data_IF_585268934435
#
_entry.id   IF_585268934435
#
_cell.length_a   1.000
_cell.length_b   1.000
_cell.length_c   1.000
_cell.angle_alpha   90.00
_cell.angle_beta   90.00
_cell.angle_gamma   90.00
#
_symmetry.space_group_name_H-M   'P 1'
#
loop_
_entity.id
_entity.type
_entity.pdbx_description
1 polymer ?
#
# COMPACT_ATOMS: atom_id res chain seq x y z
N UNK A 1 15.15 -16.73 -21.98
CA UNK A 1 15.33 -15.69 -22.02
C UNK A 1 14.26 -15.42 -20.69
N UNK A 2 14.77 -14.70 -19.30
CA UNK A 2 13.62 -15.19 -18.47
C UNK A 2 13.24 -13.85 -18.11
N UNK A 3 12.13 -13.37 -18.43
CA UNK A 3 11.29 -11.77 -17.90
C UNK A 3 11.15 -12.09 -16.29
N UNK A 4 12.20 -11.31 -15.97
CA UNK A 4 12.55 -11.15 -14.47
C UNK A 4 11.82 -9.65 -14.23
N UNK A 5 10.44 -9.08 -15.35
CA UNK A 5 9.67 -7.56 -14.75
C UNK A 5 8.59 -7.70 -14.21
N UNK A 6 8.56 -9.19 -13.44
CA UNK A 6 6.89 -8.95 -12.49
C UNK A 6 7.17 -9.77 -11.02
N UNK A 7 8.09 -9.52 -10.80
CA UNK A 7 8.19 -10.36 -9.18
C UNK A 7 8.70 -8.97 -8.63
N UNK A 8 9.35 -7.94 -8.18
CA UNK A 8 9.79 -7.03 -7.66
C UNK A 8 8.44 -6.42 -7.40
N UNK A 9 7.73 -5.92 -8.47
CA UNK A 9 6.47 -4.69 -7.80
C UNK A 9 5.62 -5.27 -7.31
N UNK A 10 4.87 -6.06 -6.43
CA UNK A 10 4.02 -6.72 -5.73
C UNK A 10 4.80 -6.79 -4.24
N UNK A 11 5.83 -6.45 -4.55
CA UNK A 11 6.69 -6.19 -3.01
C UNK A 11 7.47 -5.07 -2.89
N UNK A 12 7.41 -4.47 -3.64
CA UNK A 12 8.21 -2.68 -3.72
C UNK A 12 7.03 -1.79 -3.52
N UNK A 13 7.24 -1.66 -2.00
CA UNK A 13 6.98 -0.66 -1.23
C UNK A 13 7.45 0.48 -0.64
N UNK A 14 8.85 -0.47 -0.67
CA UNK A 14 9.85 -0.07 0.25
C UNK A 14 10.80 0.89 -0.87
N UNK A 15 11.21 0.05 -1.75
CA UNK A 15 11.97 0.41 -2.75
C UNK A 15 11.93 0.37 -4.04
N UNK A 16 12.44 1.16 -5.02
CA UNK A 16 11.85 1.20 -6.52
C UNK A 16 13.18 0.85 -7.07
N UNK A 17 13.36 0.48 -8.48
CA UNK A 17 14.11 0.18 -8.91
C UNK A 17 13.84 1.12 -10.52
N UNK A 18 15.71 1.63 -10.29
CA UNK A 18 15.72 2.32 -11.32
C UNK A 18 16.86 1.74 -12.06
N UNK A 19 16.21 2.05 -13.81
CA UNK A 19 17.29 1.25 -14.49
C UNK A 19 18.05 2.98 -15.31
N UNK A 20 19.74 2.34 -14.89
CA UNK A 20 20.77 3.39 -15.48
C UNK A 20 20.21 3.43 -17.45
N UNK A 21 21.32 4.47 -17.89
CA UNK A 21 21.29 4.67 -18.82
C UNK A 21 22.93 4.69 -19.43
N UNK A 22 23.51 5.11 -20.53
CA UNK A 22 24.77 5.71 -20.44
C UNK A 22 25.45 6.96 -19.97
N UNK A 23 24.74 7.67 -19.29
CA UNK A 23 24.75 8.87 -18.57
C UNK A 23 24.75 8.61 -17.15
N UNK A 24 24.50 7.37 -16.40
CA UNK A 24 24.34 6.87 -15.12
C UNK A 24 25.30 5.61 -15.10
N UNK A 25 26.41 6.08 -14.47
CA UNK A 25 27.18 5.05 -14.45
C UNK A 25 26.85 3.51 -13.54
N UNK A 26 25.32 2.88 -13.72
CA UNK A 26 24.83 2.13 -12.84
C UNK A 26 23.71 1.23 -13.88
N UNK A 27 23.97 0.33 -14.24
CA UNK A 27 23.04 -1.25 -15.31
C UNK A 27 21.10 -0.22 -14.50
N UNK A 28 21.47 -1.19 -13.26
CA UNK A 28 19.96 -1.16 -11.52
C UNK A 28 20.49 -0.96 -10.86
N UNK A 29 19.74 0.40 -10.04
CA UNK A 29 19.74 0.60 -8.74
C UNK A 29 18.65 0.96 -8.11
N UNK A 30 18.58 0.09 -6.77
CA UNK A 30 17.34 0.35 -6.03
C UNK A 30 17.81 1.25 -5.29
N UNK A 31 16.95 2.17 -5.38
CA UNK A 31 16.68 3.56 -4.19
C UNK A 31 15.61 3.22 -3.28
N UNK A 32 15.90 4.03 -2.67
CA UNK A 32 14.37 4.21 -1.35
C UNK A 32 13.23 4.99 -1.56
N UNK A 33 11.96 4.57 -1.25
CA UNK A 33 10.28 5.60 -1.79
C UNK A 33 10.92 6.96 -0.85
N UNK A 34 10.94 7.75 -1.72
CA UNK A 34 11.12 9.24 -1.16
C UNK A 34 9.11 9.43 -1.09
N UNK A 35 9.28 9.99 0.11
CA UNK A 35 7.31 10.86 0.24
C UNK A 35 8.05 12.39 0.19
N UNK A 36 6.61 13.41 -0.29
CA UNK A 36 6.73 14.61 -1.08
C UNK A 36 7.64 15.62 0.03
N UNK A 37 8.14 15.42 1.36
CA UNK A 37 8.78 16.15 2.32
C UNK A 37 10.05 15.93 2.46
N UNK A 38 10.71 14.93 1.47
CA UNK A 38 11.98 14.19 1.08
C UNK A 38 12.90 13.81 2.46
N UNK A 39 12.00 14.31 3.53
CA UNK A 39 12.59 13.98 4.62
C UNK A 39 12.15 12.67 5.55
N UNK A 40 11.25 12.03 4.46
CA UNK A 40 10.76 10.37 4.99
C UNK A 40 11.15 9.60 3.97
N UNK A 41 11.73 8.49 4.11
CA UNK A 41 12.40 7.66 3.11
C UNK A 41 11.56 6.33 3.96
N UNK A 42 12.06 5.25 2.83
CA UNK A 42 11.27 3.94 3.68
C UNK A 42 12.72 2.79 4.23
N UNK A 43 14.00 3.27 3.97
CA UNK A 43 15.13 3.40 4.40
C UNK A 43 15.59 4.00 5.70
N UNK A 44 15.29 4.77 6.17
CA UNK A 44 15.60 5.38 7.34
C UNK A 44 14.46 5.52 8.15
N UNK A 45 13.02 5.06 7.65
CA UNK A 45 12.14 5.61 8.64
C UNK A 45 10.90 4.78 8.00
N UNK A 46 10.61 3.45 8.99
CA UNK A 46 9.37 2.89 8.24
C UNK A 46 7.94 3.29 8.80
N UNK A 47 7.63 4.19 9.12
CA UNK A 47 6.36 5.05 9.17
C UNK A 47 6.17 5.72 8.51
N UNK A 48 6.92 5.92 7.57
CA UNK A 48 6.41 6.81 6.23
C UNK A 48 5.29 6.77 5.29
N UNK A 49 4.26 7.85 5.45
CA UNK A 49 2.67 7.65 5.24
C UNK A 49 2.57 8.89 3.99
N UNK A 50 1.78 8.86 3.16
CA UNK A 50 0.83 9.99 2.46
C UNK A 50 -0.36 9.49 2.17
N UNK A 51 -1.34 10.01 1.98
CA UNK A 51 -2.55 10.17 1.65
C UNK A 51 -2.89 9.25 0.49
N UNK A 52 -3.45 8.17 0.03
CA UNK A 52 -3.49 7.52 -0.85
C UNK A 52 -4.30 8.29 -1.88
N UNK A 53 -3.63 8.35 -3.15
CA UNK A 53 -4.54 8.81 -4.36
C UNK A 53 -4.91 7.89 -5.11
N UNK A 54 -6.05 8.45 -5.60
CA UNK A 54 -6.55 7.89 -7.31
C UNK A 54 -6.97 8.03 -8.63
N UNK A 55 -6.60 8.00 -9.51
CA UNK A 55 -7.67 8.79 -10.51
C UNK A 55 -6.42 9.32 -11.06
N UNK A 56 -6.60 9.81 -12.52
CA UNK A 56 -6.36 11.32 -12.92
C UNK A 56 -7.58 11.88 -12.77
N UNK A 57 -8.01 12.74 -12.82
CA UNK A 57 -7.37 13.91 -11.70
C UNK A 57 -6.88 13.12 -10.56
N UNK A 58 -6.20 13.17 -9.79
CA UNK A 58 -5.74 12.75 -8.27
C UNK A 58 -6.92 13.17 -7.37
N UNK A 59 -7.82 12.31 -7.09
CA UNK A 59 -8.56 11.90 -5.91
C UNK A 59 -7.71 11.32 -4.84
N UNK A 60 -8.04 12.21 -3.81
CA UNK A 60 -7.59 11.75 -2.35
C UNK A 60 -9.14 10.61 -1.36
N UNK A 61 -8.43 9.57 -0.94
CA UNK A 61 -8.93 9.09 -0.87
C UNK A 61 -9.15 8.96 1.06
N UNK A 62 -10.38 9.55 1.80
CA UNK A 62 -10.29 9.75 3.40
C UNK A 62 -10.12 8.85 4.00
N UNK A 63 -8.76 8.76 4.59
CA UNK A 63 -8.68 7.74 5.93
C UNK A 63 -7.68 6.76 5.37
N UNK A 64 -7.48 6.58 4.09
CA UNK A 64 -6.67 5.79 3.29
C UNK A 64 -5.34 6.31 3.02
N UNK A 65 -4.00 5.70 3.64
CA UNK A 65 -3.44 5.92 3.36
C UNK A 65 -2.23 4.76 2.40
N UNK A 66 -1.10 5.47 1.97
CA UNK A 66 0.33 4.10 1.73
C UNK A 66 1.13 4.46 2.31
N UNK A 67 2.09 3.57 2.42
CA UNK A 67 2.89 3.68 3.87
C UNK A 67 4.33 2.95 2.88
N UNK A 68 5.22 2.73 3.33
CA UNK A 68 6.74 2.03 2.79
C UNK A 68 6.30 0.25 2.72
N UNK A 69 5.27 -0.09 3.36
CA UNK A 69 4.79 -1.37 2.94
C UNK A 69 3.08 -1.64 2.59
N UNK A 70 2.73 -2.43 1.97
CA UNK A 70 0.78 -2.46 2.52
C UNK A 70 0.63 -2.24 3.83
N UNK A 71 1.44 -3.30 4.58
CA UNK A 71 0.55 -3.47 5.54
C UNK A 71 0.86 -2.24 6.61
N UNK A 72 2.08 -1.61 6.71
CA UNK A 72 2.56 -0.33 7.08
C UNK A 72 1.24 0.84 6.78
N UNK A 73 1.04 0.69 5.69
CA UNK A 73 -0.14 1.62 5.13
C UNK A 73 -1.33 1.62 5.29
N UNK A 74 -2.27 0.24 5.44
CA UNK A 74 -3.03 -0.50 6.27
C UNK A 74 -3.03 -0.04 8.16
N UNK A 75 -1.78 -0.43 8.43
CA UNK A 75 -2.04 -0.27 10.07
C UNK A 75 -2.54 1.65 10.18
N UNK A 76 -1.91 2.27 9.10
CA UNK A 76 -1.97 3.61 9.43
C UNK A 76 -3.24 4.44 8.88
N UNK A 77 -3.83 3.16 7.92
CA UNK A 77 -5.20 3.96 7.36
C UNK A 77 -5.68 3.46 8.63
N UNK A 78 -7.27 4.68 8.18
CA UNK A 78 -8.91 4.19 8.45
C UNK A 78 -9.64 3.90 8.14
N UNK A 79 -11.00 4.09 8.95
CA UNK A 79 -12.52 3.66 7.98
C UNK A 79 -13.35 4.14 7.19
N UNK A 80 -12.56 5.70 7.45
CA UNK A 80 -13.37 6.62 7.15
C UNK A 80 -14.01 6.44 5.11
N UNK A 81 -13.52 6.40 4.20
CA UNK A 81 -14.12 6.30 3.37
C UNK A 81 -14.72 4.78 3.03
N UNK A 82 -14.72 3.73 3.51
CA UNK A 82 -15.57 2.56 3.65
C UNK A 82 -16.57 2.81 4.11
N UNK A 83 -17.32 3.78 5.33
CA UNK A 83 -18.36 4.57 5.83
C UNK A 83 -19.42 5.40 4.76
N UNK A 84 -18.39 5.60 3.31
CA UNK A 84 -18.79 7.10 2.67
C UNK A 84 -19.44 6.01 1.14
N UNK A 85 -20.39 6.51 0.81
CA UNK A 85 -20.85 6.08 -0.47
C UNK A 85 -20.34 6.54 -1.50
N UNK A 86 -19.70 7.76 -1.54
CA UNK A 86 -19.53 8.36 -2.46
C UNK A 86 -18.20 8.39 -2.64
N UNK A 87 -17.01 7.59 -1.47
CA UNK A 87 -15.50 7.09 -1.92
C UNK A 87 -15.60 5.88 -2.22
N UNK A 88 -16.63 4.78 -1.68
CA UNK A 88 -16.93 3.28 -2.82
C UNK A 88 -17.11 4.04 -3.60
N UNK A 89 -18.15 4.63 -4.31
CA UNK A 89 -18.71 4.71 -5.52
C UNK A 89 -17.51 5.03 -6.48
N UNK A 90 -16.52 5.70 -5.91
CA UNK A 90 -15.21 6.25 -6.67
C UNK A 90 -14.46 5.04 -6.87
N UNK A 91 -14.12 4.07 -5.80
CA UNK A 91 -13.23 3.68 -5.85
C UNK A 91 -13.81 2.19 -6.87
N UNK A 92 -14.71 1.76 -6.70
CA UNK A 92 -15.69 1.38 -8.21
C UNK A 92 -15.42 1.41 -9.57
N UNK A 93 -16.01 3.11 -9.67
CA UNK A 93 -15.30 3.69 -11.25
C UNK A 93 -14.27 3.42 -11.61
N UNK A 94 -13.30 3.66 -10.63
CA UNK A 94 -11.88 4.10 -10.81
C UNK A 94 -11.69 2.60 -11.57
N UNK A 95 -11.84 1.52 -10.74
CA UNK A 95 -11.63 0.14 -10.66
C UNK A 95 -12.51 -0.22 -11.70
N UNK A 96 -13.75 0.11 -12.73
CA UNK A 96 -14.29 -0.16 -13.72
C UNK A 96 -13.40 0.54 -15.21
N UNK A 97 -13.11 1.39 -14.78
CA UNK A 97 -12.36 2.45 -16.07
C UNK A 97 -10.91 1.50 -16.62
N UNK A 98 -10.97 1.36 -14.99
CA UNK A 98 -9.62 0.40 -15.99
C UNK A 98 -9.75 -1.11 -16.50
N UNK A 99 -10.90 -1.19 -16.33
CA UNK A 99 -11.38 -2.87 -16.60
C UNK A 99 -12.16 -2.72 -18.22
N UNK A 100 -11.95 -1.35 -18.62
CA UNK A 100 -12.81 -0.63 -20.01
C UNK A 100 -11.83 -0.08 -20.93
N UNK A 101 -10.75 -0.16 -20.58
CA UNK A 101 -9.45 0.17 -21.52
C UNK A 101 -9.25 -1.42 -22.25
N UNK A 102 -10.36 -1.28 -23.37
CA UNK A 102 -10.33 -2.30 -24.88
C UNK A 102 -8.95 -3.30 -24.72
N UNK A 103 -8.83 -4.24 -23.95
CA UNK A 103 -8.23 -5.41 -23.75
C UNK A 103 -6.80 -5.05 -23.55
N UNK A 104 -6.12 -3.86 -23.48
CA UNK A 104 -4.44 -3.03 -23.38
C UNK A 104 -4.66 -2.46 -22.08
N UNK A 105 -4.38 -3.57 -20.69
CA UNK A 105 -3.84 -3.02 -19.94
C UNK A 105 -2.33 -1.88 -20.36
N UNK A 106 -1.98 -0.66 -19.28
CA UNK A 106 -0.83 -0.71 -19.50
C UNK A 106 0.56 -2.03 -19.35
N UNK A 107 1.23 -2.43 -19.98
CA UNK A 107 1.56 -3.39 -20.66
C UNK A 107 2.06 -4.65 -19.04
N UNK A 108 1.85 -4.14 -17.85
CA UNK A 108 2.48 -4.46 -16.31
C UNK A 108 1.09 -5.08 -15.75
N UNK A 109 -0.29 -4.42 -16.13
CA UNK A 109 -1.40 -4.49 -15.18
C UNK A 109 -2.40 -5.71 -15.51
N UNK A 110 -2.47 -6.88 -14.62
CA UNK A 110 -3.04 -8.03 -14.65
C UNK A 110 -4.54 -7.19 -14.09
N UNK A 111 -5.42 -7.39 -14.63
CA UNK A 111 -6.59 -6.77 -14.07
C UNK A 111 -7.03 -7.98 -12.88
N UNK A 112 -7.20 -7.71 -11.40
CA UNK A 112 -7.57 -8.88 -10.96
C UNK A 112 -8.71 -9.54 -11.99
N UNK A 113 -8.66 -11.22 -11.71
CA UNK A 113 -9.75 -11.78 -12.18
C UNK A 113 -11.00 -11.14 -11.75
N UNK A 114 -11.85 -10.94 -13.04
CA UNK A 114 -13.35 -10.07 -12.86
C UNK A 114 -13.65 -11.09 -11.89
N UNK A 115 -14.19 -10.83 -10.72
CA UNK A 115 -15.04 -11.11 -9.76
C UNK A 115 -15.90 -9.77 -9.63
N UNK A 116 -17.02 -9.76 -10.14
CA UNK A 116 -17.93 -8.59 -9.56
C UNK A 116 -17.89 -8.44 -8.51
N UNK A 117 -17.07 -7.21 -8.25
CA UNK A 117 -16.30 -6.52 -6.28
C UNK A 117 -17.93 -6.01 -6.14
N UNK A 118 -18.61 -6.47 -5.27
CA UNK A 118 -19.88 -6.08 -4.63
C UNK A 118 -19.30 -5.24 -3.24
N UNK A 119 -18.85 -4.10 -3.82
CA UNK A 119 -18.38 -3.25 -2.45
C UNK A 119 -19.86 -2.00 -1.94
N UNK A 120 -20.36 -2.65 -1.04
CA UNK A 120 -21.10 -2.03 -0.23
C UNK A 120 -20.06 -0.72 0.93
N UNK A 121 -20.82 0.47 0.93
CA UNK A 121 -20.69 1.04 2.46
C UNK A 121 -20.73 0.49 3.95
N UNK A 122 -19.77 0.22 4.45
CA UNK A 122 -20.45 0.48 6.29
C UNK A 122 -21.06 1.13 7.00
N UNK A 123 -22.52 0.82 7.39
CA UNK A 123 -23.69 0.98 8.05
C UNK A 123 -23.13 1.85 9.42
N UNK A 124 -23.58 3.46 8.96
CA UNK A 124 -23.02 4.56 10.03
C UNK A 124 -24.60 4.40 11.15
N UNK A 125 -25.69 3.15 10.59
CA UNK A 125 -26.55 3.55 11.68
C UNK A 125 -26.13 2.27 12.73
N UNK A 126 -25.08 1.08 12.55
CA UNK A 126 -24.63 0.26 13.24
C UNK A 126 -23.98 0.72 14.22
N UNK A 127 -23.98 0.67 15.73
CA UNK A 127 -22.87 1.12 16.80
C UNK A 127 -21.72 0.50 16.84
N UNK A 128 -21.15 1.34 16.57
CA UNK A 128 -19.50 0.72 16.47
C UNK A 128 -18.32 1.39 17.68
N UNK A 129 -18.36 0.20 18.40
CA UNK A 129 -17.46 0.48 19.20
C UNK A 129 -16.10 1.87 18.68
N UNK A 130 -15.57 1.57 17.57
CA UNK A 130 -14.65 2.31 16.84
C UNK A 130 -15.01 3.38 15.95
N UNK A 131 -14.57 4.46 16.19
CA UNK A 131 -15.18 5.64 15.21
C UNK A 131 -14.78 5.43 13.73
N UNK A 132 -15.04 5.93 12.68
CA UNK A 132 -14.23 5.43 11.16
C UNK A 132 -12.89 6.41 11.33
N UNK A 133 -12.66 6.87 11.74
CA UNK A 133 -11.61 7.97 12.06
C UNK A 133 -10.47 7.26 12.76
N UNK A 134 -10.97 6.12 13.36
CA UNK A 134 -9.96 5.39 14.75
C UNK A 134 -8.69 4.73 13.37
N UNK A 135 -7.88 4.63 13.54
CA UNK A 135 -6.80 3.76 12.94
C UNK A 135 -6.92 1.87 12.94
N UNK A 136 -6.29 1.42 11.66
CA UNK A 136 -6.79 -0.03 11.88
C UNK A 136 -5.41 -0.60 12.86
N UNK A 137 -4.31 0.54 13.20
CA UNK A 137 -3.38 -0.65 14.26
C UNK A 137 -4.31 -0.46 15.72
N UNK A 138 -5.36 0.57 15.29
CA UNK A 138 -5.76 0.62 16.94
C UNK A 138 -6.86 -0.24 17.14
N UNK A 139 -7.54 -0.43 15.77
CA UNK A 139 -8.63 -1.50 15.76
C UNK A 139 -8.10 -2.78 16.46
N UNK A 140 -7.09 -3.15 15.25
CA UNK A 140 -6.21 -4.78 15.09
C UNK A 140 -5.78 -5.06 16.86
N UNK A 141 -4.99 -4.07 17.30
CA UNK A 141 -4.69 -4.17 18.79
C UNK A 141 -5.55 -4.12 19.90
N UNK A 142 -6.64 -3.48 19.94
CA UNK A 142 -7.62 -3.69 20.42
C UNK A 142 -8.87 -4.38 20.44
N UNK A 143 -8.79 -5.75 19.00
CA UNK A 143 -9.43 -7.04 19.43
C UNK A 143 -8.82 -7.98 19.64
N UNK A 144 -7.12 -7.56 19.31
CA UNK A 144 -6.49 -9.23 20.03
C UNK A 144 -6.54 -9.30 21.73
N UNK A 145 -6.88 -10.40 22.27
CA UNK A 145 -7.09 -10.68 23.40
C UNK A 145 -5.60 -10.70 24.08
N UNK A 146 -4.35 -11.27 23.20
CA UNK A 146 -3.48 -11.72 23.48
C UNK A 146 -2.67 -10.48 23.16
N UNK A 147 -1.69 -10.29 24.02
CA UNK A 147 -0.46 -8.79 24.09
C UNK A 147 0.36 -9.58 23.11
N UNK A 148 0.87 -9.48 21.91
CA UNK A 148 2.33 -9.97 21.02
C UNK A 148 3.36 -9.49 21.82
N UNK A 149 4.20 -9.80 22.86
CA UNK A 149 5.28 -9.38 23.29
C UNK A 149 6.19 -9.20 22.22
N UNK A 150 7.04 -8.16 21.57
CA UNK A 150 7.63 -8.80 20.35
C UNK A 150 9.06 -8.65 20.76
N UNK A 151 9.31 -9.76 21.83
CA UNK A 151 10.85 -10.06 21.72
C UNK A 151 11.34 -10.32 20.13
N UNK A 152 12.10 -9.27 19.47
CA UNK A 152 13.08 -9.32 18.32
C UNK A 152 14.63 -9.34 18.62
N UNK A 153 15.42 -10.76 18.38
CA UNK A 153 16.39 -10.81 18.85
C UNK A 153 16.97 -11.38 17.53
N UNK A 154 17.93 -10.95 16.84
CA UNK A 154 18.84 -10.71 15.86
C UNK A 154 20.09 -11.42 15.73
N UNK A 155 20.59 -12.08 16.61
CA UNK A 155 21.52 -13.35 17.47
C UNK A 155 21.27 -14.44 16.01
N UNK A 156 19.93 -15.14 15.61
CA UNK A 156 20.27 -15.94 14.47
C UNK A 156 20.82 -15.26 13.02
N UNK A 157 20.04 -13.98 12.92
CA UNK A 157 20.81 -13.17 11.74
C UNK A 157 22.34 -13.05 11.66
N UNK A 158 22.73 -12.59 12.84
CA UNK A 158 24.25 -11.70 12.57
C UNK A 158 24.81 -13.05 12.73
N UNK A 159 24.07 -14.58 13.54
CA UNK A 159 25.45 -15.21 13.23
C UNK A 159 25.17 -16.30 11.65
N UNK A 160 24.58 -15.99 11.16
CA UNK A 160 23.77 -16.25 9.38
C UNK A 160 24.82 -15.58 8.61
N UNK A 161 25.54 -14.23 8.96
CA UNK A 161 25.98 -13.24 8.46
C UNK A 161 27.66 -13.32 8.86
N UNK A 162 27.82 -14.28 9.72
CA UNK A 162 29.32 -13.89 9.94
C UNK A 162 30.02 -15.18 8.75
N UNK A 163 31.12 -14.10 8.56
CA UNK A 163 32.27 -14.75 7.65
C UNK A 163 32.98 -16.13 7.68
#
# INVERSE_FOLDING_TARGET
>A
MFQISMLPSSFNNDWLLQYGNEQNDYLLRSVPRLFTNSTCNCAALDKCQEPLRIGPPDLVLPGLVKGCSPVVGLQMSNLECFFSSDCIATILTYLEYYTQMDGSPPAHFIPPMVLPLMLDPLDNSIPSRFSPNTSIDTIISEMLVEQLNRTITYENYFASCTP
#
